data_IF_238946828966
#
_entry.id   IF_238946828966
#
_cell.length_a   1.000
_cell.length_b   1.000
_cell.length_c   1.000
_cell.angle_alpha   90.00
_cell.angle_beta   90.00
_cell.angle_gamma   90.00
#
_symmetry.space_group_name_H-M   'P 1'
#
loop_
_entity.id
_entity.type
_entity.pdbx_description
1 polymer ?
#
# COMPACT_ATOMS: atom_id res chain seq x y z
N UNK A 1 17.23 6.11 1.76
CA UNK A 1 17.06 5.13 2.71
C UNK A 1 15.71 3.95 3.16
N UNK A 2 16.40 2.91 2.88
CA UNK A 2 14.87 1.67 2.89
C UNK A 2 14.46 1.91 3.87
N UNK A 3 12.90 2.52 3.58
CA UNK A 3 11.52 2.03 4.42
C UNK A 3 11.28 0.72 4.19
N UNK A 4 10.98 -0.13 5.45
CA UNK A 4 10.34 -1.41 5.18
C UNK A 4 9.08 -0.87 5.94
N UNK A 5 7.55 -1.27 4.72
CA UNK A 5 6.49 -1.18 6.09
C UNK A 5 6.06 -3.00 5.68
N UNK A 6 5.38 -2.87 7.10
CA UNK A 6 4.39 -4.40 7.24
C UNK A 6 3.01 -3.64 6.88
N UNK A 7 2.77 -4.55 6.12
CA UNK A 7 1.40 -4.43 5.55
C UNK A 7 0.33 -5.85 5.54
N UNK A 8 -1.09 -5.14 6.09
CA UNK A 8 -2.02 -5.85 5.93
C UNK A 8 -2.94 -5.64 4.97
N UNK A 9 -3.13 -6.65 3.41
CA UNK A 9 -3.75 -6.59 2.05
C UNK A 9 -3.69 -7.46 1.34
N UNK A 10 -3.92 -7.70 0.32
CA UNK A 10 -3.80 -8.59 -0.94
C UNK A 10 -2.71 -7.94 -1.92
N UNK A 11 -1.91 -9.50 -2.47
CA UNK A 11 -1.45 -9.12 -3.60
C UNK A 11 -1.84 -8.69 -5.00
N UNK A 12 -1.88 -7.93 -5.81
CA UNK A 12 -2.25 -7.84 -7.08
C UNK A 12 -1.50 -8.00 -8.00
N UNK A 13 -1.42 -8.21 -9.50
CA UNK A 13 -1.22 -7.65 -10.30
C UNK A 13 -1.35 -6.44 -11.02
N UNK A 14 -0.33 -5.78 -11.55
CA UNK A 14 -0.12 -4.67 -11.80
C UNK A 14 -0.98 -4.51 -13.33
N UNK A 15 -0.87 -5.27 -14.06
CA UNK A 15 -1.88 -5.34 -14.88
C UNK A 15 -3.67 -5.15 -14.60
N UNK A 16 -3.83 -6.07 -13.70
CA UNK A 16 -5.46 -6.16 -13.57
C UNK A 16 -5.56 -4.71 -12.69
N UNK A 17 -4.76 -4.04 -11.83
CA UNK A 17 -4.64 -2.83 -11.49
C UNK A 17 -4.96 -1.55 -12.18
N UNK A 18 -4.12 -1.58 -13.37
CA UNK A 18 -4.26 -1.02 -14.56
C UNK A 18 -4.85 -0.71 -15.39
N UNK A 19 -5.82 -2.32 -15.51
CA UNK A 19 -7.09 -2.60 -16.39
C UNK A 19 -8.45 -1.75 -15.76
N UNK A 20 -8.50 -1.92 -14.70
CA UNK A 20 -9.08 -1.32 -13.47
C UNK A 20 -9.04 0.49 -13.27
N UNK A 21 -7.91 1.04 -13.43
CA UNK A 21 -7.97 2.06 -13.45
C UNK A 21 -8.26 2.84 -14.62
N UNK A 22 -7.83 2.34 -16.22
CA UNK A 22 -8.18 2.16 -17.29
C UNK A 22 -9.37 2.59 -17.47
N UNK A 23 -10.53 1.38 -17.39
CA UNK A 23 -11.68 1.24 -17.11
C UNK A 23 -12.35 2.16 -16.21
N UNK A 24 -12.14 2.90 -15.05
CA UNK A 24 -12.52 4.15 -14.44
C UNK A 24 -12.00 5.38 -14.92
N UNK A 25 -11.04 5.65 -15.55
CA UNK A 25 -10.99 6.99 -16.51
C UNK A 25 -9.58 7.20 -15.83
N UNK A 26 -8.64 6.71 -15.25
CA UNK A 26 -7.50 6.55 -14.35
C UNK A 26 -5.96 6.36 -15.32
N UNK A 27 -5.52 6.95 -15.09
CA UNK A 27 -3.87 6.43 -16.01
C UNK A 27 -3.57 4.94 -15.44
N UNK A 28 -2.80 4.33 -15.65
CA UNK A 28 -2.15 3.21 -15.28
C UNK A 28 -0.99 3.54 -14.53
N UNK A 29 -0.45 2.74 -13.68
CA UNK A 29 0.47 3.21 -12.88
C UNK A 29 2.10 2.11 -13.14
N UNK A 30 1.62 1.26 -14.42
CA UNK A 30 2.78 0.24 -14.87
C UNK A 30 3.55 0.26 -13.94
N UNK A 31 3.59 -0.28 -12.60
CA UNK A 31 4.40 -0.62 -11.81
C UNK A 31 5.14 -0.03 -11.29
N UNK A 32 5.55 1.57 -11.49
CA UNK A 32 5.52 2.76 -10.54
C UNK A 32 4.92 2.80 -9.33
N UNK A 33 5.54 3.15 -8.12
CA UNK A 33 4.84 3.79 -7.19
C UNK A 33 4.33 5.07 -7.33
N UNK A 34 2.70 5.47 -7.02
CA UNK A 34 2.38 6.09 -7.04
C UNK A 34 2.14 7.21 -7.11
N UNK A 35 2.42 8.80 -7.42
CA UNK A 35 2.47 9.64 -6.94
C UNK A 35 1.45 10.18 -5.75
N UNK A 36 1.65 11.38 -4.87
CA UNK A 36 0.86 11.76 -3.91
C UNK A 36 -0.57 11.47 -4.81
N UNK A 37 -0.63 13.07 -5.76
CA UNK A 37 -1.96 12.84 -6.18
C UNK A 37 -2.86 11.91 -7.03
N UNK A 38 -1.79 10.81 -7.85
CA UNK A 38 -2.30 9.88 -8.46
C UNK A 38 -3.07 8.38 -6.97
N UNK A 39 -2.08 8.51 -5.98
CA UNK A 39 -3.00 7.77 -4.59
C UNK A 39 -3.62 8.33 -4.29
N UNK A 40 -4.47 9.65 -4.32
CA UNK A 40 -5.21 10.37 -3.74
C UNK A 40 -6.65 9.87 -5.13
N UNK A 41 -6.03 10.27 -5.98
CA UNK A 41 -7.12 9.68 -6.91
C UNK A 41 -7.76 7.95 -6.82
N UNK A 42 -6.77 7.31 -7.03
CA UNK A 42 -6.85 5.69 -6.51
C UNK A 42 -7.65 5.64 -5.14
N UNK A 43 -7.12 6.21 -4.23
CA UNK A 43 -8.16 5.87 -2.87
C UNK A 43 -9.39 5.98 -2.84
N UNK A 44 -9.88 7.89 -3.67
CA UNK A 44 -11.29 8.51 -4.17
C UNK A 44 -12.00 7.47 -4.83
N UNK A 45 -11.23 6.39 -5.80
CA UNK A 45 -11.70 5.64 -6.76
C UNK A 45 -12.34 4.15 -5.80
N UNK A 46 -11.38 3.69 -4.90
CA UNK A 46 -11.79 2.70 -4.10
C UNK A 46 -12.89 3.06 -3.40
N UNK A 47 -13.14 4.42 -2.88
CA UNK A 47 -14.15 4.84 -1.61
C UNK A 47 -15.64 4.93 -2.67
N UNK A 48 -15.35 5.66 -4.08
CA UNK A 48 -16.75 5.26 -5.14
C UNK A 48 -16.99 3.82 -5.43
N UNK A 49 -16.11 2.82 -5.34
CA UNK A 49 -16.39 1.53 -5.60
C UNK A 49 -17.22 0.95 -4.04
N UNK A 50 -17.14 1.55 -2.92
CA UNK A 50 -17.86 1.26 -1.68
C UNK A 50 -16.80 0.69 -0.84
N UNK A 51 -15.37 0.70 -0.95
CA UNK A 51 -14.42 0.53 0.21
C UNK A 51 -14.87 1.93 1.04
N UNK A 52 -14.70 1.43 2.54
CA UNK A 52 -15.29 2.40 3.27
C UNK A 52 -14.20 2.49 4.19
N UNK A 53 -12.93 2.01 4.36
CA UNK A 53 -11.83 1.90 5.01
C UNK A 53 -10.88 2.68 3.75
N UNK A 54 -9.73 2.97 4.85
CA UNK A 54 -8.41 3.87 4.07
C UNK A 54 -7.56 2.52 3.19
N UNK A 55 -7.27 2.87 1.64
CA UNK A 55 -6.44 2.19 1.30
C UNK A 55 -5.41 2.33 0.66
N UNK A 56 -4.39 2.29 0.80
CA UNK A 56 -2.66 2.37 0.22
C UNK A 56 -2.15 1.07 -1.00
N UNK A 57 -2.04 2.03 -2.13
CA UNK A 57 -1.13 0.65 -2.88
C UNK A 57 0.64 0.98 -2.24
N UNK A 58 1.01 -0.17 -2.05
CA UNK A 58 2.76 -0.17 -2.11
C UNK A 58 3.26 -1.13 -3.05
N UNK A 59 4.21 -0.58 -3.74
CA UNK A 59 4.76 -1.61 -4.99
C UNK A 59 5.82 -1.70 -4.56
N UNK A 60 6.36 -3.06 -4.61
CA UNK A 60 7.64 -3.75 -3.89
C UNK A 60 8.91 -3.39 -4.62
N UNK A 61 10.18 -2.74 -3.96
CA UNK A 61 11.22 -2.54 -4.82
C UNK A 61 11.74 -3.55 -5.55
N UNK A 62 12.46 -3.65 -6.79
CA UNK A 62 12.86 -4.60 -7.41
C UNK A 62 14.16 -4.08 -7.63
N UNK A 63 15.37 -4.95 -7.64
CA UNK A 63 16.49 -4.47 -7.70
C UNK A 63 17.06 -4.28 -9.29
N UNK A 64 17.72 -3.08 -9.97
CA UNK A 64 17.84 -3.24 -11.41
C UNK A 64 16.71 -2.17 -11.93
N UNK A 65 16.97 -2.20 -13.05
CA UNK A 65 15.78 -1.69 -14.48
C UNK A 65 14.47 -2.52 -14.47
N UNK A 66 14.38 -3.20 -13.72
CA UNK A 66 13.36 -3.85 -13.80
C UNK A 66 11.78 -3.96 -13.26
N UNK A 67 10.53 -3.26 -13.47
CA UNK A 67 9.50 -3.04 -12.91
C UNK A 67 8.85 -4.02 -11.99
N UNK A 68 7.99 -3.70 -10.84
CA UNK A 68 7.79 -5.04 -10.35
C UNK A 68 6.12 -5.58 -11.10
N UNK A 69 6.30 -6.39 -11.24
CA UNK A 69 4.86 -7.14 -11.88
C UNK A 69 3.87 -7.42 -11.15
N UNK A 70 3.89 -6.88 -9.31
CA UNK A 70 2.81 -7.35 -9.20
C UNK A 70 2.81 -6.07 -7.53
N UNK A 71 2.16 -5.77 -7.02
CA UNK A 71 1.52 -4.41 -5.67
C UNK A 71 0.72 -5.20 -4.67
N UNK A 72 0.83 -4.06 -3.38
CA UNK A 72 0.16 -4.58 -2.27
C UNK A 72 -0.96 -3.81 -2.09
N UNK A 73 -2.37 -4.04 -2.19
CA UNK A 73 -3.46 -3.26 -2.34
C UNK A 73 -3.69 -3.39 -0.52
N UNK A 74 -3.74 -2.40 -0.02
CA UNK A 74 -3.59 -2.48 1.66
C UNK A 74 -4.72 -1.80 2.87
N UNK A 75 -5.25 -1.95 3.60
CA UNK A 75 -5.73 -1.62 4.32
C UNK A 75 -5.69 -1.35 6.06
N UNK A 76 -4.51 -1.91 6.03
CA UNK A 76 -3.74 -1.20 7.89
C UNK A 76 -2.22 -1.58 7.03
N UNK A 77 -1.50 -1.00 7.61
CA UNK A 77 -0.02 -0.55 7.37
C UNK A 77 0.53 0.23 8.61
N UNK A 78 2.12 -0.31 8.64
CA UNK A 78 3.41 -0.01 9.91
C UNK A 78 4.29 0.08 9.00
N UNK A 79 5.19 1.61 9.20
CA UNK A 79 6.54 1.64 8.86
C UNK A 79 7.47 1.30 10.11
N UNK A 80 8.27 0.57 9.86
CA UNK A 80 9.18 0.01 10.42
C UNK A 80 10.85 0.64 10.02
N UNK A 81 11.82 1.09 11.01
CA UNK A 81 12.78 1.38 10.69
C UNK A 81 13.73 0.43 11.36
N UNK A 82 14.90 0.00 10.81
CA UNK A 82 15.77 -1.52 11.46
C UNK A 82 15.46 -2.86 11.78
N UNK A 83 14.84 -2.08 13.08
CA UNK A 83 14.25 -3.46 14.34
C UNK A 83 13.33 -2.89 15.07
N UNK A 84 12.06 -3.48 15.12
CA UNK A 84 10.99 -2.89 16.09
C UNK A 84 10.39 -4.42 16.47
N UNK A 85 9.67 -4.64 17.90
CA UNK A 85 9.04 -5.35 18.12
C UNK A 85 7.61 -5.10 17.58
N UNK A 86 6.73 -5.95 16.92
CA UNK A 86 5.46 -5.67 16.10
C UNK A 86 4.61 -6.94 16.77
N UNK A 87 4.50 -6.40 17.82
CA UNK A 87 3.26 -7.29 18.93
C UNK A 87 1.79 -6.57 19.09
N UNK A 88 1.00 -7.41 18.18
CA UNK A 88 -0.18 -6.52 18.54
C UNK A 88 -1.35 -5.67 17.20
N UNK A 89 0.50 -5.02 16.90
CA UNK A 89 -0.30 -3.81 15.50
C UNK A 89 -0.37 -5.21 14.29
N UNK A 90 -1.03 -4.19 13.69
CA UNK A 90 -1.62 -4.79 12.39
C UNK A 90 -3.03 -6.00 12.78
N UNK A 91 -3.62 -6.12 13.33
CA UNK A 91 -4.99 -6.62 13.69
C UNK A 91 -6.09 -6.25 13.53
N UNK A 92 -6.52 -5.01 12.59
CA UNK A 92 -7.61 -4.88 11.99
C UNK A 92 -8.27 -6.00 11.17
N UNK A 93 -9.54 -6.31 11.63
CA UNK A 93 -10.41 -7.48 10.86
C UNK A 93 -10.40 -6.74 9.94
N UNK A 94 -10.20 -7.61 8.39
CA UNK A 94 -10.42 -7.39 7.09
C UNK A 94 -12.01 -6.72 6.77
N UNK A 95 -11.94 -5.18 6.62
CA UNK A 95 -13.10 -4.67 6.12
C UNK A 95 -14.11 -5.46 5.16
N UNK A 96 -15.30 -6.03 5.18
CA UNK A 96 -16.19 -6.80 4.57
C UNK A 96 -16.51 -6.43 2.77
N UNK A 97 -15.98 -4.98 2.57
CA UNK A 97 -15.92 -4.14 1.58
C UNK A 97 -14.75 -4.00 1.23
N UNK A 98 -13.93 -4.40 1.37
CA UNK A 98 -12.25 -4.84 0.63
C UNK A 98 -12.18 -6.12 0.41
N UNK A 99 -12.67 -6.58 1.09
CA UNK A 99 -13.02 -8.34 0.63
C UNK A 99 -13.73 -7.85 -0.15
N UNK A 100 -15.11 -7.69 -0.80
CA UNK A 100 -15.45 -7.46 -2.04
C UNK A 100 -14.79 -6.98 -3.52
N UNK A 101 -13.93 -6.01 -2.88
CA UNK A 101 -13.09 -5.32 -3.68
C UNK A 101 -11.97 -6.28 -4.10
N UNK A 102 -11.28 -6.72 -3.40
CA UNK A 102 -10.56 -8.03 -3.64
C UNK A 102 -10.69 -8.87 -4.94
N UNK A 103 -12.38 -9.49 -4.30
CA UNK A 103 -13.24 -10.11 -5.78
C UNK A 103 -13.29 -9.46 -6.74
N UNK A 104 -13.45 -8.55 -6.68
CA UNK A 104 -13.83 -7.85 -7.72
C UNK A 104 -12.27 -7.42 -8.90
N UNK A 105 -11.81 -7.35 -8.15
CA UNK A 105 -10.51 -7.24 -8.82
C UNK A 105 -9.89 -8.64 -9.04
N UNK A 106 -10.45 -9.49 -8.79
CA UNK A 106 -9.89 -10.85 -8.97
C UNK A 106 -8.18 -11.50 -8.55
N UNK A 107 -8.34 -10.40 -7.52
CA UNK A 107 -7.08 -11.02 -6.96
C UNK A 107 -6.88 -12.62 -6.51
N UNK A 108 -5.64 -12.98 -7.12
CA UNK A 108 -5.29 -14.35 -6.51
C UNK A 108 -5.25 -15.00 -5.02
N UNK A 109 -4.24 -14.05 -4.37
CA UNK A 109 -3.97 -13.95 -3.34
C UNK A 109 -5.01 -13.52 -2.27
N UNK A 110 -5.50 -14.13 -1.01
CA UNK A 110 -5.98 -13.88 -0.20
C UNK A 110 -5.40 -12.75 0.87
N UNK A 111 -5.99 -12.19 1.32
CA UNK A 111 -5.74 -10.73 2.36
C UNK A 111 -4.82 -11.63 3.62
N UNK A 112 -3.36 -10.62 3.41
CA UNK A 112 -2.64 -11.57 4.39
C UNK A 112 -1.52 -10.19 4.80
N UNK A 113 -0.59 -10.68 5.43
CA UNK A 113 0.71 -9.84 6.32
C UNK A 113 1.74 -9.88 5.35
N UNK A 114 2.50 -8.79 5.01
CA UNK A 114 3.52 -8.71 4.00
C UNK A 114 4.59 -7.84 4.66
N UNK A 115 5.83 -8.06 4.16
CA UNK A 115 6.99 -6.97 4.69
C UNK A 115 7.71 -6.68 3.15
N UNK A 116 7.17 -5.26 2.81
CA UNK A 116 7.09 -4.91 1.56
C UNK A 116 8.89 -3.70 2.08
N UNK A 117 9.95 -3.94 1.37
CA UNK A 117 11.00 -3.31 1.20
C UNK A 117 10.72 -1.65 0.17
N UNK A 118 10.34 -0.59 0.72
CA UNK A 118 10.62 0.46 -0.33
C UNK A 118 12.07 0.85 -0.28
N UNK A 119 13.05 1.34 -1.10
CA UNK A 119 14.36 2.04 -1.34
C UNK A 119 13.55 3.17 -2.11
N UNK A 120 13.13 4.08 -1.19
CA UNK A 120 12.72 5.19 -1.42
C UNK A 120 14.35 6.19 -1.22
N UNK A 121 14.95 6.19 -2.49
CA UNK A 121 15.58 7.02 -2.74
C UNK A 121 15.58 8.14 -3.92
N UNK A 122 14.37 8.48 -4.40
CA UNK A 122 13.83 9.72 -4.49
C UNK A 122 12.87 10.51 -4.24
N UNK A 123 13.58 11.07 -3.56
CA UNK A 123 12.86 12.56 -2.59
C UNK A 123 12.90 11.96 -1.08
N UNK A 124 13.36 13.05 -0.61
CA UNK A 124 13.12 12.60 1.12
C UNK A 124 11.81 13.20 2.04
N UNK A 125 10.64 12.33 1.67
CA UNK A 125 9.18 12.13 2.11
C UNK A 125 9.48 11.39 2.92
N UNK A 126 10.01 11.54 4.41
CA UNK A 126 9.56 10.60 5.60
C UNK A 126 8.08 10.77 5.76
N UNK A 127 7.34 9.28 5.73
CA UNK A 127 6.01 9.43 6.03
C UNK A 127 5.41 10.44 7.46
N UNK A 128 4.20 11.23 7.16
CA UNK A 128 4.00 11.69 8.94
C UNK A 128 3.76 11.00 9.58
N UNK A 129 3.06 9.73 9.45
CA UNK A 129 2.65 9.00 10.63
C UNK A 129 4.10 7.98 11.04
N UNK A 130 5.15 8.07 10.76
CA UNK A 130 6.63 7.66 11.54
C UNK A 130 6.92 8.69 12.39
N UNK A 131 6.85 10.20 11.12
CA UNK A 131 7.16 11.52 12.45
C UNK A 131 6.86 11.60 13.60
N UNK A 132 5.37 11.62 13.42
CA UNK A 132 4.30 11.24 14.58
C UNK A 132 4.32 10.65 15.48
N UNK A 133 4.88 9.13 15.39
CA UNK A 133 4.92 8.21 16.09
C UNK A 133 6.29 8.38 16.74
N UNK A 134 7.02 8.90 16.54
CA UNK A 134 8.53 8.99 16.77
C UNK A 134 8.11 10.09 17.74
N UNK A 135 7.82 11.53 17.27
CA UNK A 135 7.34 12.08 18.77
C UNK A 135 6.39 12.30 19.77
N UNK A 136 5.99 11.25 19.62
CA UNK A 136 5.09 11.48 20.88
C UNK A 136 5.76 10.42 21.98
N UNK A 137 6.52 9.25 21.28
CA UNK A 137 7.38 8.82 22.49
C UNK A 137 8.66 9.47 23.14
N UNK A 138 8.53 10.39 23.15
CA UNK A 138 9.69 10.87 23.97
C UNK A 138 9.13 12.28 25.24
N UNK A 139 9.81 11.01 26.27
CA UNK A 139 9.46 11.91 27.80
C UNK A 139 10.27 12.92 27.51
N UNK A 140 9.53 14.04 28.23
CA UNK A 140 10.41 15.73 28.85
C UNK A 140 11.28 14.80 29.95
#
# INVERSE_FOLDING_TARGET
>A
MGLTAVVQGFKLSVAKLDDFLKANGLNPIEGYHPFPDEAADIAKLFKAKGVNCEVKIFVPHVTGFSRSHHLFVCYDWLYVLASRDIGGELQKPVPPTFEDMRQSLQAESSVSRYVVCNDENESSWIPEELIRRNTVNQPL
#
